data_IF_337338433787
#
_entry.id   IF_337338433787
#
_cell.length_a   1.000
_cell.length_b   1.000
_cell.length_c   1.000
_cell.angle_alpha   90.00
_cell.angle_beta   90.00
_cell.angle_gamma   90.00
#
_symmetry.space_group_name_H-M   'P 1'
#
loop_
_entity.id
_entity.type
_entity.pdbx_description
1 polymer ?
#
# COMPACT_ATOMS: atom_id res chain seq x y z
N UNK A 1 -17.05 12.69 -27.59
CA UNK A 1 -16.93 11.11 -27.44
C UNK A 1 -14.93 11.42 -27.24
N UNK A 2 -14.46 10.51 -26.51
CA UNK A 2 -13.38 10.25 -26.12
C UNK A 2 -12.61 9.30 -27.69
N UNK A 3 -11.96 9.82 -28.24
CA UNK A 3 -10.87 8.87 -29.30
C UNK A 3 -9.90 8.20 -28.70
N UNK A 4 -10.41 7.27 -28.32
CA UNK A 4 -9.57 5.92 -26.94
C UNK A 4 -8.99 5.94 -28.60
N UNK A 5 -9.01 5.13 -29.45
CA UNK A 5 -8.18 4.87 -30.67
C UNK A 5 -6.60 5.87 -30.58
N UNK A 6 -6.38 7.17 -30.15
CA UNK A 6 -5.95 8.64 -30.83
C UNK A 6 -4.80 7.73 -29.53
N UNK A 7 -5.14 7.07 -28.71
CA UNK A 7 -4.19 6.88 -27.88
C UNK A 7 -3.01 5.84 -28.31
N UNK A 8 -3.36 4.72 -28.85
CA UNK A 8 -2.50 3.62 -29.00
C UNK A 8 -2.28 3.99 -30.53
N UNK A 9 -2.13 5.64 -31.42
CA UNK A 9 -2.36 5.32 -32.81
C UNK A 9 -0.82 6.36 -33.05
N UNK A 10 0.14 6.48 -34.17
CA UNK A 10 1.02 7.33 -33.92
C UNK A 10 0.52 8.22 -34.80
N UNK A 11 1.47 9.46 -35.27
CA UNK A 11 1.02 10.21 -36.11
C UNK A 11 0.20 10.13 -37.45
N UNK A 12 1.05 9.13 -38.04
CA UNK A 12 0.38 8.22 -38.93
C UNK A 12 -0.75 7.08 -39.23
N UNK A 13 -1.39 6.92 -37.71
CA UNK A 13 -2.66 6.59 -37.60
C UNK A 13 -2.39 5.12 -37.54
N UNK A 14 -1.58 4.52 -37.41
CA UNK A 14 -1.28 2.80 -37.00
C UNK A 14 -0.79 3.06 -35.96
N UNK A 15 -1.73 2.03 -35.14
CA UNK A 15 -1.50 1.51 -34.06
C UNK A 15 0.17 1.63 -33.66
N UNK A 16 0.55 1.30 -32.14
CA UNK A 16 2.10 1.33 -31.92
C UNK A 16 1.56 0.12 -31.20
N UNK A 17 2.51 -0.63 -32.13
CA UNK A 17 3.25 -2.02 -31.43
C UNK A 17 3.67 -2.46 -29.88
N UNK A 18 4.46 -1.24 -29.85
CA UNK A 18 5.28 -1.43 -28.14
C UNK A 18 3.35 -1.01 -27.10
N UNK A 19 2.38 -0.96 -27.52
CA UNK A 19 1.41 -1.07 -26.48
C UNK A 19 0.23 -1.71 -27.24
N UNK A 20 0.19 -2.18 -28.81
CA UNK A 20 -1.07 -2.98 -29.48
C UNK A 20 -0.25 -4.05 -30.33
N UNK A 21 0.68 -4.97 -29.45
CA UNK A 21 1.82 -5.77 -30.47
C UNK A 21 0.84 -6.54 -31.63
N UNK A 22 -0.27 -7.31 -31.21
CA UNK A 22 -1.26 -7.39 -32.44
C UNK A 22 -2.06 -6.64 -33.65
N UNK A 23 -1.87 -5.60 -33.21
CA UNK A 23 -2.62 -4.20 -33.50
C UNK A 23 -4.08 -4.28 -33.09
N UNK A 24 -4.04 -5.36 -32.27
CA UNK A 24 -5.66 -4.99 -31.67
C UNK A 24 -5.91 -5.47 -30.21
N UNK A 25 -5.36 -5.77 -29.54
CA UNK A 25 -5.06 -6.00 -27.97
C UNK A 25 -4.28 -5.38 -27.15
N UNK A 26 -4.67 -4.45 -26.02
CA UNK A 26 -3.28 -3.80 -25.50
C UNK A 26 -2.61 -4.61 -24.71
N UNK A 27 -1.69 -4.82 -24.76
CA UNK A 27 -0.28 -5.39 -24.04
C UNK A 27 -0.56 -4.63 -22.50
N UNK A 28 -0.08 -5.24 -21.27
CA UNK A 28 0.40 -4.50 -20.04
C UNK A 28 0.53 -2.90 -19.99
N UNK A 29 0.89 -2.52 -20.57
CA UNK A 29 1.55 -1.15 -20.71
C UNK A 29 0.52 -0.29 -21.43
N UNK A 30 -0.07 -0.97 -22.40
CA UNK A 30 -1.73 -0.80 -23.34
C UNK A 30 -2.88 -0.23 -22.60
N UNK A 31 -2.96 -1.51 -21.72
CA UNK A 31 -4.04 -1.32 -20.38
C UNK A 31 -3.62 -0.27 -19.14
N UNK A 32 -2.57 0.25 -18.83
CA UNK A 32 -2.04 1.41 -18.31
C UNK A 32 -2.85 2.87 -18.87
N UNK A 33 -2.35 2.88 -20.20
CA UNK A 33 -2.26 3.73 -20.89
C UNK A 33 -4.05 3.81 -21.34
N UNK A 34 -4.90 2.91 -21.51
CA UNK A 34 -6.31 2.92 -21.40
C UNK A 34 -7.30 3.34 -20.11
N UNK A 35 -6.77 2.48 -19.18
CA UNK A 35 -7.23 2.85 -18.10
C UNK A 35 -7.09 4.19 -17.65
N UNK A 36 -6.50 5.34 -17.64
CA UNK A 36 -5.68 6.10 -16.99
C UNK A 36 -6.72 7.03 -18.01
N UNK A 37 -7.02 7.04 -19.52
CA UNK A 37 -7.67 7.69 -19.79
C UNK A 37 -9.40 7.80 -19.60
N UNK A 38 -9.44 6.27 -19.62
CA UNK A 38 -11.06 5.86 -19.14
C UNK A 38 -11.50 6.55 -17.21
N UNK A 39 -10.45 7.02 -16.91
CA UNK A 39 -10.57 7.03 -15.53
C UNK A 39 -11.81 8.46 -15.31
N UNK A 40 -11.84 9.32 -16.02
CA UNK A 40 -12.44 10.25 -16.27
C UNK A 40 -13.64 9.79 -16.36
N UNK A 41 -14.48 8.82 -17.55
CA UNK A 41 -15.31 8.64 -17.92
C UNK A 41 -16.19 7.62 -16.60
N UNK A 42 -14.92 6.45 -16.12
CA UNK A 42 -16.12 5.93 -14.98
C UNK A 42 -15.80 6.57 -13.55
N UNK A 43 -15.09 7.75 -13.59
CA UNK A 43 -15.82 8.86 -12.76
C UNK A 43 -17.31 9.58 -12.50
N UNK A 44 -17.05 9.93 -14.25
CA UNK A 44 -18.79 10.67 -14.31
C UNK A 44 -19.20 9.88 -14.78
N UNK A 45 -19.66 8.50 -14.65
CA UNK A 45 -20.80 6.96 -14.89
C UNK A 45 -20.56 7.21 -13.02
N UNK A 46 -19.73 7.17 -12.21
CA UNK A 46 -20.19 6.65 -10.93
C UNK A 46 -19.55 4.90 -10.91
N UNK A 47 -19.32 4.88 -11.67
CA UNK A 47 -18.93 3.80 -11.99
C UNK A 47 -17.20 3.14 -11.60
N UNK A 48 -16.57 3.76 -11.53
CA UNK A 48 -15.09 4.37 -10.47
C UNK A 48 -15.96 5.91 -9.52
N UNK A 49 -15.41 5.60 -8.18
CA UNK A 49 -15.58 6.86 -7.53
C UNK A 49 -15.03 7.94 -7.25
N UNK A 50 -13.71 7.33 -8.67
CA UNK A 50 -12.50 8.27 -9.18
C UNK A 50 -11.09 8.60 -7.99
N UNK A 51 -11.12 7.32 -7.15
CA UNK A 51 -10.42 8.19 -6.40
C UNK A 51 -9.29 7.38 -6.42
N UNK A 52 -8.32 8.33 -5.98
CA UNK A 52 -6.94 7.81 -6.12
C UNK A 52 -6.38 7.08 -4.96
N UNK A 53 -7.62 6.67 -3.93
CA UNK A 53 -7.50 5.62 -2.41
C UNK A 53 -6.63 4.66 -2.77
N UNK A 54 -5.47 3.77 -1.41
CA UNK A 54 -5.06 2.97 -1.58
C UNK A 54 -6.28 1.83 -1.88
N UNK A 55 -5.92 0.78 -2.64
CA UNK A 55 -7.15 -0.39 -2.58
C UNK A 55 -7.63 -0.99 -1.27
N UNK A 56 -6.29 -1.25 -0.27
CA UNK A 56 -7.20 -1.33 0.93
C UNK A 56 -5.90 -0.58 2.03
N UNK A 57 -6.41 -0.17 3.29
CA UNK A 57 -5.48 0.58 4.15
C UNK A 57 -5.42 0.22 5.59
N UNK A 58 -4.61 0.53 6.58
CA UNK A 58 -4.52 0.56 8.25
C UNK A 58 -3.89 1.28 8.39
N UNK A 59 -4.46 2.35 8.97
CA UNK A 59 -3.96 3.89 9.91
C UNK A 59 -4.20 3.42 11.74
N UNK A 60 -2.69 3.19 12.04
CA UNK A 60 -3.01 2.81 13.37
C UNK A 60 -3.65 3.78 14.45
N UNK A 61 -4.40 4.12 15.25
CA UNK A 61 -5.23 4.53 16.17
C UNK A 61 -5.05 4.21 17.40
N UNK A 62 -5.39 5.22 18.10
CA UNK A 62 -5.47 5.32 19.76
C UNK A 62 -6.31 4.48 20.48
N UNK A 63 -7.04 3.61 19.31
CA UNK A 63 -7.96 2.26 20.36
C UNK A 63 -7.00 1.43 19.78
N UNK A 64 -6.57 1.12 19.26
CA UNK A 64 -5.10 -0.49 19.18
C UNK A 64 -4.78 -0.35 20.41
N UNK A 65 -4.87 -1.83 20.56
CA UNK A 65 -3.95 -2.61 21.62
C UNK A 65 -2.36 -2.18 21.09
N UNK A 66 -2.12 -2.05 22.55
CA UNK A 66 -0.45 -1.65 22.86
C UNK A 66 0.22 -0.56 21.24
N UNK A 67 -0.42 0.06 20.94
CA UNK A 67 -0.49 1.55 20.34
C UNK A 67 0.60 2.54 21.05
N UNK A 68 1.35 2.80 20.52
CA UNK A 68 1.90 4.16 21.42
C UNK A 68 2.07 5.16 20.62
N UNK A 69 1.49 6.60 20.90
CA UNK A 69 1.74 7.75 20.38
C UNK A 69 3.51 8.56 20.27
N UNK A 70 3.24 8.66 18.99
CA UNK A 70 5.02 9.71 18.75
C UNK A 70 4.62 10.44 18.04
N UNK A 71 5.17 11.86 17.86
CA UNK A 71 4.94 13.24 17.35
C UNK A 71 3.84 13.32 16.59
N UNK A 72 2.36 13.04 17.54
CA UNK A 72 1.08 12.89 17.36
C UNK A 72 0.46 11.73 16.43
N UNK A 73 1.62 11.19 15.75
CA UNK A 73 1.04 9.70 15.18
C UNK A 73 0.96 8.70 16.56
N UNK A 74 -0.12 7.83 16.01
CA UNK A 74 -0.31 6.30 16.20
C UNK A 74 0.87 5.20 15.60
N UNK A 75 1.44 4.78 16.14
CA UNK A 75 2.86 3.82 15.83
C UNK A 75 2.99 2.60 16.68
N UNK A 76 3.63 1.75 15.96
CA UNK A 76 3.99 0.49 16.31
C UNK A 76 5.49 0.18 15.88
N UNK A 77 6.39 0.06 16.74
CA UNK A 77 7.78 -0.62 17.26
C UNK A 77 7.75 -2.18 16.09
N UNK A 78 8.55 -2.35 15.57
CA UNK A 78 8.51 -3.33 15.25
C UNK A 78 9.31 -4.83 15.75
N UNK A 79 10.04 -4.40 16.45
CA UNK A 79 11.24 -4.96 17.42
C UNK A 79 10.26 -5.44 18.97
N UNK A 80 9.15 -6.20 18.82
CA UNK A 80 7.95 -6.94 19.38
C UNK A 80 7.81 -8.06 19.66
N UNK A 81 7.63 -8.89 20.65
CA UNK A 81 7.15 -10.40 21.12
C UNK A 81 6.57 -10.95 20.21
N UNK A 82 5.48 -10.41 19.21
CA UNK A 82 4.27 -10.61 18.20
C UNK A 82 4.36 -9.80 17.11
N UNK A 83 4.83 -10.32 15.92
CA UNK A 83 5.00 -9.29 14.85
C UNK A 83 3.33 -8.44 14.66
N UNK A 84 3.49 -7.15 13.95
CA UNK A 84 2.50 -6.56 13.32
C UNK A 84 1.84 -7.64 12.51
N UNK A 85 0.75 -8.16 12.58
CA UNK A 85 -0.19 -8.56 11.34
C UNK A 85 -1.17 -8.13 10.81
N UNK A 86 -1.26 -8.51 9.58
CA UNK A 86 -2.53 -7.77 8.96
C UNK A 86 -2.95 -8.63 8.05
N UNK A 87 -4.34 -8.70 6.94
CA UNK A 87 -4.87 -9.74 6.08
C UNK A 87 -5.45 -8.48 5.44
N UNK A 88 -5.20 -8.65 4.15
CA UNK A 88 -5.62 -7.31 2.71
C UNK A 88 -6.58 -8.68 2.09
N UNK A 89 -7.74 -8.38 2.35
CA UNK A 89 -8.72 -9.57 1.28
C UNK A 89 -9.04 -8.52 0.16
N UNK A 90 -7.92 -8.50 -0.78
CA UNK A 90 -7.44 -8.42 -2.05
C UNK A 90 -6.84 -9.37 -3.17
N UNK A 91 -7.40 -10.00 -3.96
CA UNK A 91 -6.55 -10.45 -4.82
C UNK A 91 -5.03 -9.94 -5.44
N UNK A 92 -4.14 -11.12 -4.81
CA UNK A 92 -2.68 -10.24 -4.91
C UNK A 92 -2.58 -10.33 -6.56
N UNK A 93 -2.00 -8.88 -6.65
CA UNK A 93 -1.59 -8.93 -8.44
C UNK A 93 0.02 -8.41 -8.64
N UNK A 94 0.62 -8.10 -9.60
CA UNK A 94 1.77 -7.93 -10.05
C UNK A 94 1.89 -6.37 -10.19
N UNK A 95 0.88 -5.46 -10.62
CA UNK A 95 0.69 -4.31 -10.38
C UNK A 95 0.56 -3.62 -8.85
N UNK A 96 0.53 -4.41 -7.69
CA UNK A 96 0.15 -3.80 -6.50
C UNK A 96 1.76 -3.76 -5.90
N UNK A 97 1.94 -2.49 -5.16
CA UNK A 97 2.71 -2.57 -3.72
C UNK A 97 2.12 -2.31 -2.51
N UNK A 98 2.85 -2.38 -1.42
CA UNK A 98 2.39 -2.25 -0.22
C UNK A 98 3.21 -1.58 0.33
N UNK A 99 2.79 0.00 0.60
CA UNK A 99 3.50 0.36 1.18
C UNK A 99 3.27 1.03 2.58
N UNK A 100 4.28 1.40 3.58
CA UNK A 100 4.58 1.41 4.88
C UNK A 100 4.18 3.16 5.18
N UNK A 101 4.01 3.41 6.21
CA UNK A 101 4.07 4.68 6.70
C UNK A 101 5.41 5.11 7.73
N UNK A 102 6.78 4.86 7.69
CA UNK A 102 8.05 5.22 8.23
C UNK A 102 8.24 6.24 9.06
N UNK A 103 8.36 5.95 10.17
CA UNK A 103 8.55 7.21 11.48
C UNK A 103 9.90 6.92 12.14
N UNK A 104 10.91 7.47 11.19
CA UNK A 104 12.18 6.95 11.72
C UNK A 104 12.82 8.50 12.99
N UNK A 105 12.82 8.06 13.99
CA UNK A 105 13.89 8.95 15.09
C UNK A 105 15.40 9.17 14.28
N UNK A 106 15.74 10.45 14.58
CA UNK A 106 17.21 10.86 14.63
C UNK A 106 18.12 9.64 15.34
N UNK A 107 19.24 9.29 14.63
CA UNK A 107 19.73 8.24 15.79
C UNK A 107 20.57 7.56 14.40
N UNK A 108 20.17 6.08 14.70
CA UNK A 108 20.69 4.97 14.64
C UNK A 108 20.36 5.00 12.94
N UNK A 109 20.66 3.36 12.28
CA UNK A 109 19.69 2.97 11.63
C UNK A 109 18.44 2.02 11.82
N UNK A 110 17.62 2.13 10.60
CA UNK A 110 16.25 1.39 11.24
C UNK A 110 16.22 0.35 10.06
N UNK A 111 15.55 -0.41 10.78
CA UNK A 111 14.87 -1.70 9.98
C UNK A 111 13.84 -2.33 10.33
N UNK A 112 13.08 -3.02 9.25
CA UNK A 112 12.06 -4.19 9.24
C UNK A 112 12.20 -5.17 8.19
N UNK A 113 11.81 -6.39 8.79
CA UNK A 113 11.40 -7.22 8.26
C UNK A 113 9.66 -7.66 7.90
N UNK A 114 9.52 -7.60 6.28
CA UNK A 114 8.15 -7.96 5.93
C UNK A 114 8.17 -9.14 5.28
N UNK A 115 7.30 -9.77 5.99
CA UNK A 115 6.87 -11.12 5.40
C UNK A 115 5.11 -11.06 4.21
N UNK A 116 5.27 -11.38 3.27
CA UNK A 116 3.55 -11.81 2.71
C UNK A 116 3.79 -12.97 1.95
N UNK A 117 2.87 -13.78 2.56
CA UNK A 117 2.48 -15.15 2.24
C UNK A 117 3.53 -15.90 1.90
N UNK A 118 4.45 -16.12 3.40
CA UNK A 118 5.95 -16.66 3.40
C UNK A 118 6.96 -15.88 3.18
N UNK A 119 6.96 -15.31 2.39
CA UNK A 119 8.00 -14.25 1.47
C UNK A 119 8.45 -13.48 2.25
N UNK A 120 9.78 -13.33 2.49
CA UNK A 120 10.42 -12.00 3.50
C UNK A 120 11.37 -11.09 2.48
N UNK A 121 11.23 -10.11 3.02
CA UNK A 121 12.01 -8.83 2.40
C UNK A 121 12.47 -7.73 3.26
N UNK A 122 13.60 -8.02 3.62
CA UNK A 122 13.84 -6.27 4.69
C UNK A 122 13.70 -5.11 3.58
N UNK A 123 13.84 -4.23 4.82
CA UNK A 123 14.03 -2.85 4.48
C UNK A 123 14.67 -1.94 5.54
N UNK A 124 15.94 -1.40 4.94
CA UNK A 124 16.73 -0.01 5.77
C UNK A 124 16.65 0.87 5.83
N UNK A 125 16.10 1.90 6.68
CA UNK A 125 16.30 3.48 5.96
C UNK A 125 17.42 4.24 7.34
N UNK A 126 18.49 4.77 6.44
CA UNK A 126 18.99 5.97 7.79
C UNK A 126 18.50 7.13 8.07
N UNK A 127 18.52 7.78 9.57
CA UNK A 127 17.63 9.02 9.69
C UNK A 127 18.36 9.67 8.49
N UNK A 128 17.86 11.06 8.63
CA UNK A 128 18.35 12.21 8.12
C UNK A 128 19.22 13.00 9.29
N UNK A 129 20.28 13.70 8.64
CA UNK A 129 20.90 14.37 9.90
C UNK A 129 20.16 15.75 10.10
N UNK A 130 18.75 15.57 11.14
CA UNK A 130 17.79 16.45 11.40
C UNK A 130 17.66 16.07 12.67
N UNK A 131 17.21 17.06 13.81
CA UNK A 131 16.54 17.13 14.96
C UNK A 131 15.27 16.56 15.52
N UNK A 132 14.44 16.51 14.26
CA UNK A 132 12.99 15.86 14.11
C UNK A 132 12.97 14.91 13.40
N UNK A 133 12.17 13.93 13.47
CA UNK A 133 12.35 12.74 13.19
C UNK A 133 11.40 12.76 11.51
N UNK A 134 12.02 11.73 10.75
CA UNK A 134 11.56 11.72 9.20
C UNK A 134 10.12 11.22 9.08
N UNK A 135 9.09 11.61 9.08
CA UNK A 135 7.84 10.77 8.41
C UNK A 135 7.83 10.57 6.74
N UNK A 136 7.67 9.53 5.91
CA UNK A 136 7.91 9.48 4.72
C UNK A 136 6.74 7.76 4.68
N UNK A 137 6.24 7.50 3.29
CA UNK A 137 6.16 6.10 2.69
C UNK A 137 7.16 5.95 1.98
N UNK A 138 7.44 4.39 2.16
CA UNK A 138 8.20 3.53 1.59
C UNK A 138 7.02 2.46 0.59
N UNK A 139 7.21 2.33 -0.47
CA UNK A 139 6.68 1.39 -0.78
C UNK A 139 7.28 -0.23 -1.57
N UNK A 140 6.80 -0.97 -1.53
CA UNK A 140 7.31 -2.26 -1.82
C UNK A 140 6.71 -2.61 -3.19
N UNK A 141 7.46 -3.12 -4.47
CA UNK A 141 6.46 -3.87 -5.24
C UNK A 141 6.49 -5.80 -4.94
N UNK A 142 4.81 -6.03 -4.88
CA UNK A 142 4.72 -7.36 -4.63
C UNK A 142 5.92 -8.34 -5.50
N UNK A 143 5.95 -8.28 -6.22
CA UNK A 143 6.25 -9.10 -6.93
C UNK A 143 8.27 -9.32 -6.24
N UNK A 144 8.26 -8.23 -5.33
CA UNK A 144 9.56 -8.61 -4.39
C UNK A 144 9.14 -10.13 -3.10
N UNK A 145 7.66 -10.30 -3.37
CA UNK A 145 7.39 -11.14 -2.32
C UNK A 145 6.71 -12.66 -3.61
N UNK A 146 7.51 -12.37 -4.58
CA UNK A 146 7.15 -13.86 -5.51
C UNK A 146 5.81 -13.48 -6.47
N UNK A 147 4.91 -12.21 -5.85
CA UNK A 147 3.66 -12.12 -7.03
C UNK A 147 3.93 -11.81 -8.02
N UNK A 148 3.81 -12.50 -9.16
CA UNK A 148 4.20 -11.75 -10.32
C UNK A 148 3.11 -12.16 -11.60
N UNK A 149 2.01 -12.96 -10.81
CA UNK A 149 0.60 -13.35 -11.74
C UNK A 149 -0.15 -12.89 -11.04
N UNK A 150 -1.24 -12.49 -11.13
CA UNK A 150 -2.92 -12.46 -10.50
C UNK A 150 -3.24 -13.74 -10.10
N UNK A 151 -2.98 -13.73 -8.42
CA UNK A 151 -3.72 -14.99 -7.79
C UNK A 151 -5.05 -14.80 -7.56
N UNK A 152 -6.13 -15.57 -8.04
CA UNK A 152 -7.42 -15.29 -8.10
C UNK A 152 -7.54 -16.28 -6.38
N UNK A 153 -8.89 -15.28 -5.76
CA UNK A 153 -9.00 -16.16 -4.52
C UNK A 153 -7.97 -15.81 -3.72
N UNK A 154 -7.31 -15.30 -4.14
CA UNK A 154 -5.79 -14.97 -3.01
C UNK A 154 -6.00 -14.05 -2.05
N UNK A 155 -5.40 -13.71 -1.31
CA UNK A 155 -5.34 -12.23 0.21
C UNK A 155 -3.81 -11.97 0.29
N UNK A 156 -3.35 -10.91 1.06
CA UNK A 156 -2.64 -10.38 1.42
C UNK A 156 -2.26 -11.10 3.05
N UNK A 157 -1.57 -11.95 3.36
CA UNK A 157 -1.34 -12.49 4.86
C UNK A 157 0.49 -11.86 4.83
N UNK A 158 -0.02 -10.32 5.67
CA UNK A 158 1.69 -9.79 5.89
C UNK A 158 1.88 -9.65 7.65
N UNK A 159 3.23 -9.82 7.91
CA UNK A 159 3.83 -9.84 9.01
C UNK A 159 4.69 -9.19 9.20
N UNK A 160 4.78 -8.17 9.76
CA UNK A 160 5.76 -7.15 9.83
C UNK A 160 6.80 -6.77 11.56
N UNK A 161 8.00 -7.41 11.52
CA UNK A 161 9.29 -7.88 12.34
C UNK A 161 10.21 -6.47 12.53
N UNK A 162 10.59 -6.80 13.45
CA UNK A 162 12.30 -6.17 13.62
C UNK A 162 13.20 -7.20 12.69
N UNK A 163 14.32 -6.37 12.03
CA UNK A 163 15.03 -7.00 10.92
C UNK A 163 16.09 -7.34 12.37
N UNK A 164 16.81 -8.50 11.99
CA UNK A 164 18.14 -8.45 13.22
C UNK A 164 19.32 -7.98 12.99
N UNK A 165 19.20 -7.28 11.69
CA UNK A 165 20.63 -6.78 10.88
C UNK A 165 20.78 -4.99 11.45
N UNK A 166 20.04 -4.58 12.29
CA UNK A 166 19.75 -2.90 12.18
C UNK A 166 20.12 -2.85 13.64
N UNK A 167 21.05 -1.82 13.54
CA UNK A 167 20.98 -1.08 15.38
C UNK A 167 19.36 -0.30 15.91
N UNK A 168 18.86 -0.60 15.31
CA UNK A 168 17.39 -0.29 15.96
C UNK A 168 16.06 -0.73 14.76
N UNK A 169 15.11 -0.69 15.63
CA UNK A 169 13.96 -1.49 15.34
C UNK A 169 12.88 0.04 14.29
N UNK A 170 12.45 -0.52 13.09
CA UNK A 170 11.53 1.00 12.48
C UNK A 170 10.08 0.91 13.48
N UNK A 171 9.89 2.10 13.28
CA UNK A 171 8.20 2.35 13.40
C UNK A 171 7.33 2.92 12.43
N UNK A 172 6.14 2.23 12.52
CA UNK A 172 5.26 2.57 11.29
C UNK A 172 3.83 3.07 12.12
N UNK A 173 3.65 3.92 11.17
CA UNK A 173 1.80 4.67 11.46
C UNK A 173 1.02 4.06 10.65
N UNK A 174 1.32 3.27 9.65
CA UNK A 174 -0.04 2.96 8.53
C UNK A 174 0.59 2.00 7.97
N UNK A 175 -0.29 1.24 6.79
CA UNK A 175 -0.20 0.40 5.77
C UNK A 175 -0.86 0.55 4.78
N UNK A 176 -0.58 0.63 3.09
CA UNK A 176 -1.78 0.72 2.19
C UNK A 176 -0.89 0.00 1.24
N UNK A 177 -1.95 -0.99 0.62
CA UNK A 177 -1.99 -1.62 -0.70
C UNK A 177 -2.73 -0.56 -2.44
N UNK A 178 -1.61 -0.19 -2.91
CA UNK A 178 -1.89 0.78 -3.94
C UNK A 178 -1.23 0.10 -5.58
N UNK A 179 -1.34 1.02 -6.61
CA UNK A 179 -1.16 0.31 -7.75
C UNK A 179 -0.06 1.68 -8.32
N UNK A 180 -0.34 2.88 -7.61
CA UNK A 180 0.66 4.12 -8.13
C UNK A 180 0.20 5.14 -7.00
N UNK A 181 1.78 5.80 -7.29
CA UNK A 181 2.43 6.51 -6.06
C UNK A 181 1.39 7.65 -5.44
N UNK A 182 0.33 8.22 -6.17
CA UNK A 182 0.03 9.47 -6.34
C UNK A 182 -1.36 8.82 -5.02
N UNK A 183 -1.84 7.49 -5.02
CA UNK A 183 -2.53 6.92 -3.20
C UNK A 183 -1.98 7.03 -2.54
N UNK A 184 -0.59 7.61 -2.17
CA UNK A 184 0.13 8.32 -0.77
C UNK A 184 0.32 9.26 -0.88
N UNK A 185 -0.59 10.57 -1.44
CA UNK A 185 -0.24 11.87 -1.18
C UNK A 185 -1.75 12.24 -0.47
N UNK A 186 -2.91 11.51 -0.48
CA UNK A 186 -3.74 11.72 0.07
C UNK A 186 -4.24 11.54 1.62
N UNK A 187 -4.43 12.37 2.20
CA UNK A 187 -4.39 12.60 3.86
C UNK A 187 -5.74 12.48 4.36
N UNK A 188 -7.18 12.66 3.60
CA UNK A 188 -8.23 12.15 4.52
C UNK A 188 -9.01 10.86 3.94
N UNK A 189 -8.52 9.98 3.64
CA UNK A 189 -8.78 8.77 3.61
C UNK A 189 -10.63 8.68 3.96
N UNK A 190 -11.69 8.03 2.74
CA UNK A 190 -12.91 7.84 3.70
C UNK A 190 -12.85 6.37 4.53
N UNK A 191 -13.73 6.42 4.98
CA UNK A 191 -14.10 5.13 6.31
C UNK A 191 -12.98 3.94 5.80
N UNK A 192 -12.31 3.42 6.46
CA UNK A 192 -11.87 1.68 5.95
C UNK A 192 -12.59 0.74 5.20
N UNK A 193 -12.26 0.38 4.26
CA UNK A 193 -13.16 -0.87 3.91
C UNK A 193 -12.42 -2.05 4.87
N UNK A 194 -13.39 -2.48 5.03
CA UNK A 194 -13.46 -3.85 5.48
C UNK A 194 -12.55 -5.03 5.10
N UNK A 195 -11.57 -4.34 3.77
CA UNK A 195 -11.43 -5.33 2.82
C UNK A 195 -9.14 -5.29 3.83
N UNK A 196 -9.44 -4.57 4.69
CA UNK A 196 -8.12 -4.36 5.43
C UNK A 196 -8.21 -4.69 6.61
N UNK A 197 -7.70 -6.10 7.73
CA UNK A 197 -7.94 -6.45 9.01
C UNK A 197 -6.17 -6.24 10.01
N UNK A 198 -6.79 -5.94 10.89
CA UNK A 198 -5.53 -5.84 11.80
C UNK A 198 -5.95 -6.50 12.82
N UNK A 199 -4.84 -7.88 12.44
CA UNK A 199 -4.94 -9.28 12.91
C UNK A 199 -3.92 -9.18 14.40
N UNK A 200 -3.43 -8.72 14.65
CA UNK A 200 -2.32 -8.70 15.85
C UNK A 200 -1.00 -7.43 15.99
N UNK A 201 -1.01 -6.58 16.79
CA UNK A 201 -2.19 -6.73 18.19
C UNK A 201 -3.73 -6.69 17.97
N UNK A 202 -3.94 -5.69 16.92
CA UNK A 202 -5.79 -5.10 16.31
C UNK A 202 -6.16 -4.57 17.10
N UNK A 203 -7.65 -4.29 16.79
CA UNK A 203 -8.61 -3.23 17.89
C UNK A 203 -8.62 -3.54 19.57
N UNK A 204 -8.82 -2.40 19.89
CA UNK A 204 -8.75 -2.39 21.57
C UNK A 204 -10.11 -3.55 21.45
N UNK A 205 -10.72 -3.63 22.62
CA UNK A 205 -12.53 -4.07 22.96
C UNK A 205 -12.63 -2.42 22.85
N UNK A 206 -13.99 -2.85 21.80
CA UNK A 206 -14.91 -1.24 22.31
C UNK A 206 -15.45 -1.16 23.36
N UNK A 207 -15.20 0.32 23.83
CA UNK A 207 -16.13 0.35 25.20
C UNK A 207 -17.11 -0.02 24.84
N UNK A 208 -17.96 -0.79 25.60
CA UNK A 208 -19.28 -1.33 25.77
C UNK A 208 -20.58 -0.56 26.05
N UNK A 209 -21.06 -0.22 25.30
CA UNK A 209 -21.67 0.79 25.54
C UNK A 209 -23.07 0.14 26.45
N UNK A 210 -23.02 0.82 27.46
CA UNK A 210 -23.83 0.74 28.86
C UNK A 210 -24.87 1.11 28.55
N UNK A 211 -26.01 -0.43 28.23
CA UNK A 211 -27.36 0.21 28.38
C UNK A 211 -27.85 0.88 29.35
N UNK A 212 -28.43 1.94 29.23
CA UNK A 212 -29.65 2.52 30.32
C UNK A 212 -30.55 1.63 30.27
#
# INVERSE_FOLDING_TARGET
>A
MLQTYRLFAGPDGASLPKLLPDRVHPNTAGYAVWFQAMNQVFRDLGLSDGTSYPHAWIHFSGKDKEVTRFHGLHVYRTKRPRPVEITIEIEPEPGHHLAFQWVIPPGPVHSMSVDVNGRRVNRVHSPKATEQPTIFWDSIPVTEFGITKRERKGSYKISISGSGDAEEAAMISGVRLISHRAQLGERVLPRATHKAIFDTPGPGAAEGGGSR
#
